data_IF_624740600904
#
_entry.id   IF_624740600904
#
_cell.length_a   1.000
_cell.length_b   1.000
_cell.length_c   1.000
_cell.angle_alpha   90.00
_cell.angle_beta   90.00
_cell.angle_gamma   90.00
#
_symmetry.space_group_name_H-M   'P 1'
#
loop_
_entity.id
_entity.type
_entity.pdbx_description
1 polymer ?
#
# COMPACT_ATOMS: atom_id res chain seq x y z
N UNK A 1 25.29 10.61 -7.56
CA UNK A 1 24.84 10.01 -6.31
C UNK A 1 23.17 10.76 -6.58
N UNK A 2 22.52 9.46 -6.39
CA UNK A 2 21.09 9.78 -6.27
C UNK A 2 20.61 9.46 -4.71
N UNK A 3 20.86 10.60 -4.39
CA UNK A 3 19.56 11.03 -2.94
C UNK A 3 18.31 11.00 -3.24
N UNK A 4 17.55 10.00 -3.32
CA UNK A 4 15.79 10.62 -3.70
C UNK A 4 15.25 10.70 -1.91
N UNK A 5 14.00 11.65 -2.06
CA UNK A 5 13.89 12.08 -0.69
C UNK A 5 12.41 10.75 0.08
N UNK A 6 12.45 9.84 -0.90
CA UNK A 6 11.56 8.76 -0.64
C UNK A 6 11.91 7.81 0.79
N UNK A 7 13.46 7.75 0.74
CA UNK A 7 14.01 7.05 1.31
C UNK A 7 14.44 7.76 3.12
N UNK A 8 13.41 8.92 3.37
CA UNK A 8 13.38 9.99 4.45
C UNK A 8 12.43 9.84 5.22
N UNK A 9 12.12 9.73 6.73
CA UNK A 9 10.71 9.57 7.51
C UNK A 9 10.46 11.02 7.78
N UNK A 10 11.39 12.16 7.68
CA UNK A 10 11.33 13.34 7.83
C UNK A 10 12.10 14.52 7.41
N UNK A 11 11.89 15.54 8.21
CA UNK A 11 13.21 16.61 7.92
C UNK A 11 14.04 16.66 8.87
N UNK A 12 14.27 16.20 9.93
CA UNK A 12 14.85 14.98 11.44
C UNK A 12 15.95 14.55 10.63
N UNK A 13 15.20 13.61 9.83
CA UNK A 13 16.02 12.69 9.59
C UNK A 13 16.71 12.69 8.64
N UNK A 14 16.56 13.46 7.75
CA UNK A 14 17.20 14.51 6.78
C UNK A 14 18.55 15.06 7.48
N UNK A 15 18.32 16.35 7.96
CA UNK A 15 19.05 16.86 9.13
C UNK A 15 19.97 15.57 9.76
N UNK A 16 20.03 14.30 10.39
CA UNK A 16 20.32 13.81 11.29
C UNK A 16 21.08 13.04 10.29
N UNK A 17 20.79 12.59 8.79
CA UNK A 17 21.74 12.20 7.54
C UNK A 17 22.36 13.13 7.24
N UNK A 18 22.69 14.07 7.20
CA UNK A 18 23.65 15.16 6.86
C UNK A 18 24.82 15.32 8.42
N UNK A 19 24.24 15.51 9.44
CA UNK A 19 24.98 15.91 10.53
C UNK A 19 25.99 14.52 10.72
N UNK A 20 25.17 13.16 10.37
CA UNK A 20 26.08 12.07 10.32
C UNK A 20 27.70 11.90 9.52
N UNK A 21 27.43 12.97 8.17
CA UNK A 21 28.32 12.88 8.21
C UNK A 21 29.73 13.59 7.91
N UNK A 22 29.62 14.26 9.25
CA UNK A 22 30.74 14.97 9.23
C UNK A 22 31.85 13.94 10.80
N UNK A 23 31.31 12.75 11.31
CA UNK A 23 31.69 12.16 12.20
C UNK A 23 32.32 12.75 13.11
N UNK A 24 31.27 13.66 13.56
CA UNK A 24 31.78 14.51 14.61
C UNK A 24 30.73 14.59 15.70
N UNK A 25 31.28 14.96 16.96
CA UNK A 25 29.58 15.28 18.26
C UNK A 25 28.78 15.90 17.28
N UNK A 26 27.51 16.03 17.40
CA UNK A 26 26.19 15.96 17.07
C UNK A 26 26.51 18.23 17.52
N UNK A 27 26.61 18.14 18.67
CA UNK A 27 27.28 19.63 19.06
C UNK A 27 28.34 20.43 18.41
N UNK A 28 29.13 19.81 18.05
CA UNK A 28 30.27 20.84 17.50
C UNK A 28 30.15 20.79 15.86
N UNK A 29 28.88 20.28 15.13
CA UNK A 29 28.79 20.58 13.86
C UNK A 29 28.63 21.72 13.11
N UNK A 30 29.46 21.98 12.09
CA UNK A 30 29.19 23.33 11.69
C UNK A 30 27.60 23.69 10.81
N UNK A 31 27.13 23.73 12.00
CA UNK A 31 25.41 24.29 11.97
C UNK A 31 25.30 24.93 10.35
N UNK A 32 26.18 26.22 9.87
CA UNK A 32 25.46 26.49 8.72
C UNK A 32 25.91 26.13 7.79
N UNK A 33 26.88 25.36 7.51
CA UNK A 33 27.13 23.99 6.54
C UNK A 33 26.18 23.04 6.28
N UNK A 34 25.78 22.42 7.19
CA UNK A 34 24.22 21.68 7.29
C UNK A 34 22.83 22.34 6.63
N UNK A 35 22.55 23.11 7.23
CA UNK A 35 21.57 24.54 6.58
C UNK A 35 21.56 24.58 5.16
N UNK A 36 23.12 24.64 4.62
CA UNK A 36 23.41 25.06 3.38
C UNK A 36 22.85 23.70 2.70
N UNK A 37 22.95 22.22 2.93
CA UNK A 37 22.74 21.36 2.24
C UNK A 37 21.69 20.93 1.81
N UNK A 38 20.33 21.08 3.28
CA UNK A 38 19.35 21.05 3.35
C UNK A 38 18.31 21.69 2.87
N UNK A 39 18.85 23.23 2.29
CA UNK A 39 18.13 24.34 1.96
C UNK A 39 18.74 23.98 0.24
N UNK A 40 20.13 22.84 -0.23
CA UNK A 40 20.19 23.21 -1.47
C UNK A 40 19.46 21.45 -1.60
N UNK A 41 19.21 20.34 -1.17
CA UNK A 41 18.18 19.84 -1.43
C UNK A 41 17.13 19.80 -1.55
N UNK A 42 16.11 20.52 -0.69
CA UNK A 42 15.02 20.63 -0.33
C UNK A 42 14.55 21.77 -2.05
N UNK A 43 15.86 22.44 -2.44
CA UNK A 43 15.52 23.17 -3.71
C UNK A 43 15.78 21.97 -4.98
N UNK A 44 16.37 21.34 -5.01
CA UNK A 44 16.52 20.57 -5.73
C UNK A 44 15.31 19.64 -6.43
N UNK A 45 14.70 19.12 -5.33
CA UNK A 45 13.51 18.31 -4.95
C UNK A 45 12.28 19.59 -5.53
N UNK A 46 12.02 20.70 -5.45
CA UNK A 46 11.28 21.77 -5.84
C UNK A 46 10.96 21.70 -7.45
N UNK A 47 12.59 21.88 -7.86
CA UNK A 47 12.98 21.69 -9.35
C UNK A 47 12.52 20.57 -10.03
N UNK A 48 12.83 19.53 -9.34
CA UNK A 48 12.30 18.12 -10.29
C UNK A 48 10.68 17.76 -10.05
N UNK A 49 9.65 18.76 -9.65
CA UNK A 49 8.19 18.60 -9.64
C UNK A 49 8.04 17.65 -8.80
N UNK A 50 8.95 17.36 -7.58
CA UNK A 50 8.57 16.30 -6.30
C UNK A 50 7.48 16.46 -5.53
N UNK A 51 6.48 16.34 -5.08
CA UNK A 51 5.50 16.85 -3.99
C UNK A 51 6.55 16.59 -2.46
N UNK A 52 6.83 17.78 -2.29
CA UNK A 52 7.57 18.16 -1.06
C UNK A 52 6.73 18.18 -0.12
N UNK A 53 6.53 17.75 0.58
CA UNK A 53 5.93 17.77 2.16
C UNK A 53 6.16 18.88 3.18
N UNK A 54 5.19 19.67 3.37
CA UNK A 54 4.85 21.10 4.59
C UNK A 54 5.43 20.60 5.56
N UNK A 55 6.01 20.09 6.45
CA UNK A 55 6.81 19.41 7.02
C UNK A 55 8.30 20.13 6.84
N UNK A 56 8.77 19.68 6.22
CA UNK A 56 10.20 20.16 5.14
C UNK A 56 10.42 21.61 4.55
N UNK A 57 9.01 22.24 4.30
CA UNK A 57 8.98 23.86 4.18
C UNK A 57 9.35 24.72 5.85
N UNK A 58 8.44 23.83 6.56
CA UNK A 58 8.43 24.32 8.07
C UNK A 58 9.86 24.39 8.41
N UNK A 59 10.67 23.24 8.24
CA UNK A 59 12.06 23.02 8.81
C UNK A 59 12.51 24.73 8.13
N UNK A 60 12.82 24.33 6.66
CA UNK A 60 13.55 25.07 6.03
C UNK A 60 12.94 26.71 6.27
N UNK A 61 12.35 27.26 6.82
CA UNK A 61 11.92 28.71 7.15
C UNK A 61 12.47 28.75 8.73
N UNK A 62 12.61 27.88 9.47
CA UNK A 62 13.32 27.66 10.54
C UNK A 62 14.79 27.80 10.63
N UNK A 63 15.34 27.30 9.64
CA UNK A 63 16.84 26.60 9.38
C UNK A 63 17.31 28.53 8.77
N UNK A 64 16.28 29.01 7.65
CA UNK A 64 16.64 30.37 7.43
C UNK A 64 17.00 31.17 8.30
N UNK A 65 15.83 31.11 9.68
CA UNK A 65 16.13 31.98 10.41
C UNK A 65 17.37 32.12 11.13
N UNK A 66 17.67 30.81 11.25
CA UNK A 66 18.97 30.72 12.44
C UNK A 66 20.02 31.17 11.40
N UNK A 67 19.97 30.38 10.44
CA UNK A 67 21.48 31.65 9.15
C UNK A 67 21.52 32.90 9.00
N UNK A 68 19.93 33.43 8.87
CA UNK A 68 20.31 34.51 9.15
C UNK A 68 20.45 35.40 10.18
N UNK A 69 20.13 35.13 11.26
CA UNK A 69 20.47 35.40 12.78
C UNK A 69 22.16 35.00 13.11
N UNK A 70 22.41 34.40 12.67
CA UNK A 70 24.04 33.72 13.18
C UNK A 70 24.78 34.55 11.96
N UNK A 71 24.67 35.02 11.05
CA UNK A 71 25.01 35.59 9.99
C UNK A 71 25.40 37.59 10.04
N UNK A 72 24.28 37.96 10.98
CA UNK A 72 23.94 39.23 11.34
C UNK A 72 25.12 39.47 12.83
N UNK A 73 25.58 41.02 12.65
CA UNK A 73 26.71 41.23 13.44
C UNK A 73 25.69 41.45 14.62
N UNK A 74 26.21 41.16 15.74
CA UNK A 74 25.63 41.14 17.26
C UNK A 74 25.48 42.04 17.59
N UNK A 75 23.97 42.55 18.01
CA UNK A 75 23.65 43.92 18.83
C UNK A 75 23.31 43.36 20.29
N UNK A 76 24.03 44.23 20.59
CA UNK A 76 24.17 43.93 21.91
C UNK A 76 23.20 43.92 23.17
N UNK A 77 22.13 43.06 22.62
CA UNK A 77 20.53 42.81 23.28
C UNK A 77 20.11 41.46 22.90
N UNK A 78 20.57 40.82 22.03
CA UNK A 78 19.66 39.35 21.13
C UNK A 78 20.83 38.41 21.10
N UNK A 79 21.47 38.42 22.19
CA UNK A 79 22.83 37.18 22.35
C UNK A 79 22.16 35.53 22.89
N UNK A 80 21.48 35.66 23.91
CA UNK A 80 20.57 34.70 24.50
C UNK A 80 19.87 33.74 23.20
N UNK A 81 18.81 34.69 22.87
CA UNK A 81 17.84 34.12 21.73
C UNK A 81 18.71 32.92 20.62
N UNK A 82 19.54 33.46 20.03
CA UNK A 82 19.96 33.35 18.87
C UNK A 82 20.57 31.52 18.93
N UNK A 83 21.43 31.59 20.40
CA UNK A 83 22.20 30.65 20.63
C UNK A 83 20.93 29.44 21.02
N UNK A 84 20.09 29.81 21.45
CA UNK A 84 18.82 29.02 22.32
C UNK A 84 18.61 28.47 21.16
N UNK A 85 18.19 28.58 20.09
CA UNK A 85 17.77 28.47 18.30
C UNK A 85 18.36 26.90 17.92
N UNK A 86 19.73 27.26 18.15
CA UNK A 86 20.43 26.49 17.31
C UNK A 86 20.63 25.18 18.61
N UNK A 87 20.74 25.63 19.59
CA UNK A 87 20.73 24.15 20.90
C UNK A 87 19.04 23.82 20.55
N UNK A 88 18.40 24.34 20.32
CA UNK A 88 17.12 23.71 20.41
C UNK A 88 16.82 22.70 19.26
N UNK A 89 17.50 22.97 17.77
CA UNK A 89 17.65 22.46 17.02
C UNK A 89 18.27 20.98 16.73
N UNK A 90 19.84 20.96 17.68
CA UNK A 90 20.80 20.16 18.16
C UNK A 90 19.63 19.00 18.54
N UNK A 91 19.48 19.56 19.83
CA UNK A 91 18.75 18.82 20.64
C UNK A 91 17.36 17.94 20.10
N UNK A 92 17.12 18.34 19.38
CA UNK A 92 16.11 17.63 18.65
C UNK A 92 16.24 16.79 17.88
N UNK A 93 17.41 17.36 17.05
CA UNK A 93 18.59 15.88 15.93
C UNK A 93 18.94 14.40 16.86
N UNK A 94 19.35 14.84 18.22
CA UNK A 94 19.71 14.41 18.78
C UNK A 94 18.61 13.50 19.79
N UNK A 95 17.65 13.81 20.52
CA UNK A 95 16.57 13.20 20.81
C UNK A 95 15.92 11.77 19.45
N UNK A 96 15.89 12.86 18.00
CA UNK A 96 15.17 12.11 17.10
C UNK A 96 16.44 10.60 17.07
N UNK A 97 17.75 10.93 17.43
CA UNK A 97 18.82 9.98 16.75
C UNK A 97 18.35 9.04 17.95
N UNK A 98 17.99 9.46 19.49
CA UNK A 98 17.98 8.43 20.24
C UNK A 98 16.43 7.22 20.20
N UNK A 99 15.53 7.84 19.09
CA UNK A 99 14.91 6.98 19.44
C UNK A 99 14.24 6.49 17.86
N UNK A 100 15.48 6.79 16.87
CA UNK A 100 15.86 6.41 15.84
C UNK A 100 16.58 4.86 16.23
N UNK A 101 17.54 4.72 17.16
CA UNK A 101 18.43 3.81 17.41
C UNK A 101 17.29 2.70 18.38
N UNK A 102 16.34 3.08 19.51
CA UNK A 102 15.34 2.33 20.40
C UNK A 102 14.60 1.54 19.47
N UNK A 103 13.97 2.21 17.88
CA UNK A 103 13.12 1.79 17.00
C UNK A 103 13.83 0.62 16.30
N UNK A 104 15.33 0.95 15.98
CA UNK A 104 16.28 -0.16 15.39
C UNK A 104 16.46 -1.62 16.41
N UNK A 105 16.66 -0.78 17.50
CA UNK A 105 16.76 -2.18 18.49
C UNK A 105 15.70 -2.52 18.94
N UNK A 106 14.20 -2.39 19.02
CA UNK A 106 12.62 -2.54 18.86
C UNK A 106 12.28 -3.61 17.87
N UNK A 107 13.08 -3.70 16.42
CA UNK A 107 12.80 -4.54 15.36
C UNK A 107 13.37 -5.65 15.66
N UNK A 108 14.83 -5.89 16.21
CA UNK A 108 15.86 -6.82 16.32
C UNK A 108 15.10 -7.54 17.49
N UNK A 109 14.38 -7.10 18.35
CA UNK A 109 13.57 -7.75 19.15
C UNK A 109 11.94 -8.41 18.41
N UNK A 110 11.77 -7.85 17.83
CA UNK A 110 10.90 -8.13 17.03
C UNK A 110 10.90 -9.43 15.99
N UNK A 111 12.13 -9.25 15.40
CA UNK A 111 12.65 -10.17 14.96
C UNK A 111 12.64 -11.70 15.69
N UNK A 112 13.31 -11.48 17.12
CA UNK A 112 13.67 -12.50 17.90
C UNK A 112 12.53 -13.39 18.03
N UNK A 113 11.55 -12.54 18.56
CA UNK A 113 9.84 -12.64 18.13
C UNK A 113 8.95 -13.30 17.51
N UNK A 114 9.23 -13.11 16.41
CA UNK A 114 9.01 -13.56 15.57
C UNK A 114 8.98 -14.58 15.03
N UNK A 115 10.19 -15.44 15.29
CA UNK A 115 10.46 -16.78 15.00
C UNK A 115 9.97 -17.38 15.99
N UNK A 116 9.39 -17.33 17.42
CA UNK A 116 8.46 -18.39 17.65
C UNK A 116 6.96 -18.21 17.51
N UNK A 117 5.79 -19.14 16.67
CA UNK A 117 5.01 -19.19 16.48
C UNK A 117 3.99 -19.96 17.61
N UNK A 118 2.87 -19.35 17.91
CA UNK A 118 1.87 -19.94 18.84
C UNK A 118 0.52 -20.26 18.02
N UNK A 119 -0.03 -21.14 18.56
CA UNK A 119 -1.48 -21.62 17.86
C UNK A 119 -2.16 -20.20 18.46
N UNK A 120 -3.38 -20.02 17.86
CA UNK A 120 -4.68 -19.81 18.05
C UNK A 120 -5.46 -20.34 19.47
N UNK A 121 -5.82 -19.53 20.72
CA UNK A 121 -6.19 -20.31 21.83
C UNK A 121 -7.26 -20.95 21.27
N UNK A 122 -7.30 -21.80 22.15
CA UNK A 122 -8.61 -22.59 22.20
C UNK A 122 -9.98 -22.35 22.43
N UNK A 123 -11.06 -22.05 21.74
CA UNK A 123 -12.12 -21.66 21.77
C UNK A 123 -12.80 -22.62 22.89
N UNK A 124 -13.03 -22.47 24.54
CA UNK A 124 -13.63 -23.62 25.05
C UNK A 124 -14.96 -23.49 25.03
N UNK A 125 -15.70 -24.47 24.69
CA UNK A 125 -17.49 -23.97 25.23
C UNK A 125 -17.43 -25.50 25.59
N UNK A 126 -18.34 -25.01 27.06
CA UNK A 126 -18.86 -25.72 28.32
C UNK A 126 -20.75 -25.71 28.15
N UNK A 127 -20.97 -26.68 28.87
CA UNK A 127 -22.33 -26.48 29.26
C UNK A 127 -22.83 -26.00 30.09
N UNK A 128 -22.38 -25.87 30.79
CA UNK A 128 -21.91 -25.04 32.55
C UNK A 128 -21.87 -23.22 32.23
N UNK A 129 -21.19 -23.16 30.90
CA UNK A 129 -20.83 -21.68 30.79
C UNK A 129 -21.98 -20.87 30.49
N UNK A 130 -22.25 -19.85 31.44
CA UNK A 130 -22.75 -18.53 31.64
C UNK A 130 -22.25 -17.51 30.34
N UNK A 131 -23.37 -16.63 29.86
CA UNK A 131 -22.69 -15.56 29.04
C UNK A 131 -22.85 -14.18 29.40
N UNK A 132 -21.92 -13.91 29.74
CA UNK A 132 -21.53 -12.29 30.64
C UNK A 132 -22.09 -11.70 29.64
N UNK A 133 -22.68 -10.82 29.92
CA UNK A 133 -23.48 -9.68 29.07
C UNK A 133 -22.79 -8.35 29.60
N UNK A 134 -21.23 -8.42 29.32
CA UNK A 134 -20.68 -7.29 29.62
C UNK A 134 -20.05 -6.15 28.32
N UNK A 135 -20.73 -6.94 27.02
CA UNK A 135 -20.45 -6.37 25.77
C UNK A 135 -21.63 -5.99 25.42
N UNK A 136 -21.31 -4.27 24.82
CA UNK A 136 -22.61 -3.33 24.34
C UNK A 136 -22.04 -3.78 22.40
N UNK A 137 -22.79 -2.75 22.21
CA UNK A 137 -23.13 -2.59 20.61
C UNK A 137 -21.55 -1.72 20.08
N UNK A 138 -21.30 -0.96 21.31
CA UNK A 138 -19.71 -0.29 20.46
C UNK A 138 -18.21 -1.31 20.63
N UNK A 139 -18.88 -2.41 21.68
CA UNK A 139 -17.58 -3.10 21.48
C UNK A 139 -17.44 -3.41 20.09
N UNK A 140 -19.13 -4.03 19.46
CA UNK A 140 -18.99 -4.71 18.39
C UNK A 140 -18.96 -4.07 17.12
N UNK A 141 -18.80 -2.73 17.45
CA UNK A 141 -18.67 -1.69 16.34
C UNK A 141 -17.06 -1.53 16.16
N UNK A 142 -16.80 -1.26 17.93
CA UNK A 142 -14.69 -0.94 17.64
C UNK A 142 -14.28 -2.59 17.25
N UNK A 143 -14.82 -3.71 17.48
CA UNK A 143 -14.10 -4.69 17.22
C UNK A 143 -14.13 -5.40 15.63
N UNK A 144 -15.28 -4.45 14.83
CA UNK A 144 -15.48 -4.80 13.82
C UNK A 144 -14.67 -3.42 12.80
N UNK A 145 -14.42 -2.36 13.48
CA UNK A 145 -13.31 -1.08 12.73
C UNK A 145 -11.96 -1.40 13.38
N UNK A 146 -11.36 -2.37 14.16
CA UNK A 146 -10.26 -2.97 14.29
C UNK A 146 -9.75 -4.32 13.19
N UNK A 147 -10.64 -4.80 12.46
CA UNK A 147 -10.46 -5.50 11.87
C UNK A 147 -10.34 -4.93 10.42
N UNK A 148 -11.16 -3.95 10.43
CA UNK A 148 -11.41 -3.51 9.22
C UNK A 148 -9.77 -2.13 8.84
N UNK A 149 -9.37 -1.41 9.68
CA UNK A 149 -8.32 -0.75 9.84
C UNK A 149 -7.15 -2.56 9.69
N UNK A 150 -6.84 -2.79 10.25
CA UNK A 150 -6.05 -4.37 9.96
C UNK A 150 -5.81 -4.66 9.08
N UNK A 151 -7.17 -4.80 7.67
CA UNK A 151 -7.26 -4.86 6.81
C UNK A 151 -7.25 -4.19 5.43
N UNK A 152 -7.21 -3.07 5.73
CA UNK A 152 -6.87 -1.59 5.07
C UNK A 152 -5.54 -1.61 4.84
N UNK A 153 -4.50 -2.11 6.10
CA UNK A 153 -3.47 -1.56 6.40
C UNK A 153 -2.53 -2.60 5.34
N UNK A 154 -2.95 -3.98 5.88
CA UNK A 154 -2.97 -4.76 4.63
C UNK A 154 -2.79 -4.85 3.58
N UNK A 155 -3.83 -4.22 2.66
CA UNK A 155 -4.22 -4.34 1.80
C UNK A 155 -3.18 -3.17 1.12
N UNK A 156 -2.89 -2.06 2.06
CA UNK A 156 -2.22 -0.91 1.93
C UNK A 156 -0.66 -0.97 1.86
N UNK A 157 0.05 -1.61 2.33
CA UNK A 157 1.29 -2.69 2.39
C UNK A 157 1.34 -3.51 1.27
N UNK A 158 0.03 -4.26 0.96
CA UNK A 158 0.12 -4.80 0.01
C UNK A 158 0.62 -4.08 -1.59
N UNK A 159 1.72 -3.69 -1.91
CA UNK A 159 2.25 -2.57 -3.22
C UNK A 159 2.33 -4.02 -4.43
N UNK A 160 1.10 -4.93 -4.16
CA UNK A 160 0.76 -5.40 -5.25
C UNK A 160 -0.62 -4.76 -5.70
N UNK A 161 -0.17 -3.53 -6.50
CA UNK A 161 -1.18 -3.18 -7.48
C UNK A 161 -2.31 -3.92 -7.35
N UNK A 162 -3.23 -3.17 -6.65
CA UNK A 162 -4.67 -3.62 -7.21
C UNK A 162 -5.26 -3.80 -8.57
N UNK A 163 -4.54 -4.70 -9.33
CA UNK A 163 -5.09 -5.13 -10.16
C UNK A 163 -6.26 -4.79 -10.28
N UNK A 164 -7.23 -3.69 -10.80
CA UNK A 164 -8.16 -3.63 -11.15
C UNK A 164 -8.48 -5.04 -12.02
N UNK A 165 -9.74 -5.55 -11.51
CA UNK A 165 -10.08 -6.61 -12.34
C UNK A 165 -10.54 -5.90 -13.92
N UNK A 166 -9.19 -6.48 -14.30
CA UNK A 166 -9.28 -5.39 -15.82
C UNK A 166 -10.89 -6.34 -16.68
N UNK A 167 -11.13 -7.13 -16.22
CA UNK A 167 -11.99 -8.29 -16.94
C UNK A 167 -13.08 -8.39 -15.86
N UNK A 168 -14.47 -7.69 -16.17
CA UNK A 168 -15.50 -7.95 -15.43
C UNK A 168 -15.99 -9.61 -15.96
N UNK A 169 -16.61 -10.30 -15.42
CA UNK A 169 -17.31 -11.54 -15.48
C UNK A 169 -18.45 -11.27 -17.01
N UNK A 170 -19.10 -9.51 -16.57
CA UNK A 170 -20.33 -9.74 -17.26
C UNK A 170 -20.07 -8.90 -18.64
N UNK A 171 -18.70 -8.42 -18.63
CA UNK A 171 -18.02 -7.76 -20.08
C UNK A 171 -17.43 -9.18 -20.71
N UNK A 172 -16.62 -10.17 -20.05
CA UNK A 172 -16.78 -11.50 -20.52
C UNK A 172 -18.13 -12.42 -21.35
N UNK A 173 -18.79 -12.52 -20.64
CA UNK A 173 -20.15 -13.14 -20.95
C UNK A 173 -20.90 -12.77 -22.48
N UNK A 174 -20.53 -11.11 -22.29
CA UNK A 174 -20.75 -10.80 -24.06
C UNK A 174 -20.01 -10.77 -25.18
N UNK A 175 -18.69 -10.82 -24.59
CA UNK A 175 -17.18 -11.70 -25.95
C UNK A 175 -17.64 -13.07 -26.13
N UNK A 176 -17.84 -13.92 -25.24
CA UNK A 176 -18.27 -15.33 -25.71
C UNK A 176 -19.23 -15.51 -26.53
N UNK A 177 -20.81 -14.80 -26.13
CA UNK A 177 -22.09 -14.70 -27.08
C UNK A 177 -21.74 -14.29 -28.52
N UNK A 178 -20.45 -13.09 -28.53
CA UNK A 178 -20.50 -12.70 -29.78
C UNK A 178 -19.72 -13.68 -30.43
N UNK A 179 -18.79 -14.58 -29.88
CA UNK A 179 -17.61 -15.30 -30.58
C UNK A 179 -18.78 -16.62 -30.81
N UNK A 180 -19.76 -16.55 -30.73
CA UNK A 180 -20.81 -17.50 -31.07
C UNK A 180 -21.93 -17.49 -32.50
N UNK A 181 -21.58 -15.91 -32.14
CA UNK A 181 -22.66 -15.54 -33.01
C UNK A 181 -22.87 -15.70 -34.33
N UNK A 182 -23.24 -16.36 -35.28
CA UNK A 182 -22.91 -16.94 -36.71
C UNK A 182 -22.86 -18.27 -36.75
N UNK A 183 -22.30 -18.92 -35.75
CA UNK A 183 -21.28 -20.23 -35.90
C UNK A 183 -22.81 -20.97 -35.00
N UNK A 184 -22.58 -22.26 -35.77
CA UNK A 184 -23.55 -23.48 -35.44
C UNK A 184 -22.74 -24.33 -33.94
N UNK A 185 -21.25 -24.12 -33.58
CA UNK A 185 -20.60 -25.07 -32.76
C UNK A 185 -19.49 -23.84 -32.79
N UNK A 186 -18.53 -23.79 -31.36
CA UNK A 186 -17.18 -23.36 -31.25
C UNK A 186 -16.05 -24.11 -30.27
N UNK A 187 -15.27 -24.75 -30.49
CA UNK A 187 -14.34 -25.32 -29.66
C UNK A 187 -13.85 -24.39 -28.32
N UNK A 188 -14.37 -24.69 -27.66
CA UNK A 188 -13.81 -23.94 -26.33
C UNK A 188 -12.36 -24.08 -26.14
N UNK A 189 -11.67 -24.34 -27.01
CA UNK A 189 -9.65 -23.81 -26.73
C UNK A 189 -9.89 -22.50 -27.73
N UNK A 190 -10.78 -22.84 -28.94
CA UNK A 190 -10.73 -21.48 -29.60
C UNK A 190 -11.16 -20.32 -29.02
N UNK A 191 -12.08 -20.30 -27.48
CA UNK A 191 -12.69 -19.23 -27.28
C UNK A 191 -11.26 -18.46 -26.09
N UNK A 192 -9.90 -19.20 -25.64
CA UNK A 192 -9.08 -18.60 -25.37
C UNK A 192 -8.03 -17.99 -26.44
N UNK A 193 -7.71 -18.81 -26.94
CA UNK A 193 -6.66 -17.87 -27.89
C UNK A 193 -5.96 -16.61 -28.59
N UNK A 194 -7.03 -16.05 -28.47
CA UNK A 194 -7.24 -14.33 -28.16
C UNK A 194 -7.21 -13.55 -26.50
N UNK A 195 -6.69 -14.28 -25.71
CA UNK A 195 -6.33 -13.87 -24.19
C UNK A 195 -4.90 -13.74 -24.46
N UNK A 196 -4.60 -12.63 -23.78
CA UNK A 196 -3.75 -12.02 -23.06
C UNK A 196 -2.86 -12.23 -22.25
N UNK A 197 -3.61 -12.75 -20.72
CA UNK A 197 -3.12 -12.61 -19.46
C UNK A 197 -3.96 -14.08 -19.07
N UNK A 198 -3.50 -14.41 -18.22
CA UNK A 198 -3.91 -15.30 -17.32
C UNK A 198 -5.63 -15.01 -16.63
N UNK A 199 -5.15 -13.97 -16.31
CA UNK A 199 -7.04 -13.36 -15.50
C UNK A 199 -7.73 -13.64 -16.41
N UNK A 200 -7.64 -13.13 -17.62
CA UNK A 200 -8.38 -13.40 -18.90
C UNK A 200 -8.71 -14.01 -18.70
N UNK A 201 -8.18 -15.26 -19.10
CA UNK A 201 -8.42 -16.67 -18.88
C UNK A 201 -9.47 -17.31 -17.94
N UNK A 202 -9.35 -16.99 -16.90
CA UNK A 202 -9.70 -17.68 -15.60
C UNK A 202 -11.17 -16.71 -16.01
N UNK A 203 -11.27 -15.46 -16.20
CA UNK A 203 -12.41 -14.92 -15.98
C UNK A 203 -13.31 -15.43 -17.12
N UNK A 204 -12.88 -15.55 -18.30
CA UNK A 204 -13.45 -16.04 -19.30
C UNK A 204 -14.18 -17.37 -19.47
N UNK A 205 -13.18 -18.29 -18.37
CA UNK A 205 -13.62 -19.35 -18.20
C UNK A 205 -14.94 -19.44 -16.67
N UNK A 206 -15.26 -18.42 -16.14
CA UNK A 206 -15.52 -17.99 -15.16
C UNK A 206 -17.42 -17.79 -15.87
N UNK A 207 -17.24 -16.99 -16.88
CA UNK A 207 -18.42 -16.19 -17.68
C UNK A 207 -19.15 -17.41 -18.71
N UNK A 208 -18.16 -18.49 -19.34
CA UNK A 208 -18.57 -19.52 -19.75
C UNK A 208 -19.60 -20.56 -18.52
N UNK A 209 -18.66 -20.70 -17.56
CA UNK A 209 -19.89 -21.65 -16.94
C UNK A 209 -21.05 -20.83 -16.16
N UNK A 210 -20.56 -19.59 -15.78
CA UNK A 210 -22.05 -18.58 -15.40
C UNK A 210 -23.22 -18.82 -16.06
N UNK A 211 -22.68 -18.84 -17.95
CA UNK A 211 -24.10 -19.10 -18.99
C UNK A 211 -24.27 -20.16 -19.48
N UNK A 212 -23.70 -21.38 -18.70
CA UNK A 212 -23.89 -22.58 -18.84
C UNK A 212 -24.90 -23.02 -17.73
N UNK A 213 -24.58 -22.03 -16.77
CA UNK A 213 -25.91 -21.78 -15.45
C UNK A 213 -26.74 -21.59 -15.86
N UNK A 214 -26.98 -20.36 -16.55
CA UNK A 214 -28.52 -19.75 -16.75
C UNK A 214 -28.82 -20.54 -17.89
N UNK A 215 -28.64 -21.32 -18.19
CA UNK A 215 -28.55 -22.17 -19.47
C UNK A 215 -28.81 -21.73 -20.82
N UNK A 216 -28.03 -20.39 -20.76
CA UNK A 216 -27.92 -20.17 -22.32
C UNK A 216 -27.18 -20.73 -23.56
N UNK A 217 -25.83 -21.61 -23.15
CA UNK A 217 -25.21 -22.24 -23.70
C UNK A 217 -25.28 -23.70 -23.19
N UNK A 218 -24.66 -25.05 -23.62
CA UNK A 218 -24.51 -26.27 -23.61
C UNK A 218 -23.54 -26.35 -24.43
N UNK A 219 -23.07 -27.62 -23.48
CA UNK A 219 -21.43 -28.60 -23.69
C UNK A 219 -21.64 -29.77 -23.86
N UNK A 220 -20.52 -29.93 -25.28
CA UNK A 220 -20.78 -30.71 -25.92
C UNK A 220 -19.22 -31.86 -25.59
N UNK A 221 -19.10 -33.11 -25.81
CA UNK A 221 -18.00 -33.59 -25.61
C UNK A 221 -18.48 -35.07 -26.25
N UNK A 222 -18.00 -35.31 -27.07
CA UNK A 222 -18.42 -36.34 -27.96
C UNK A 222 -17.60 -38.30 -27.55
N UNK A 223 -16.49 -37.38 -26.80
CA UNK A 223 -15.29 -38.65 -26.39
C UNK A 223 -15.17 -38.46 -25.50
N UNK A 224 -14.36 -39.49 -24.55
CA UNK A 224 -14.22 -39.19 -23.34
C UNK A 224 -12.69 -38.49 -23.37
N UNK A 225 -12.01 -37.23 -22.70
CA UNK A 225 -11.28 -36.76 -22.89
C UNK A 225 -11.18 -35.85 -24.26
N UNK A 226 -12.14 -35.89 -25.40
CA UNK A 226 -11.94 -35.32 -26.76
C UNK A 226 -12.49 -33.70 -26.43
N UNK A 227 -11.75 -33.16 -27.52
CA UNK A 227 -12.60 -31.88 -27.98
C UNK A 227 -13.86 -31.29 -27.20
N UNK A 228 -13.87 -30.35 -26.67
CA UNK A 228 -15.09 -29.49 -25.70
C UNK A 228 -15.68 -28.49 -26.89
N UNK A 229 -16.81 -28.96 -26.81
CA UNK A 229 -17.55 -27.61 -28.02
C UNK A 229 -18.83 -27.31 -26.74
N UNK A 230 -19.04 -25.83 -27.41
CA UNK A 230 -20.24 -24.60 -26.93
C UNK A 230 -21.16 -24.69 -28.08
N UNK A 231 -22.18 -24.68 -27.73
CA UNK A 231 -23.35 -24.31 -28.68
C UNK A 231 -24.35 -23.60 -27.58
N UNK A 232 -25.32 -22.11 -28.72
CA UNK A 232 -25.89 -21.71 -28.00
C UNK A 232 -27.48 -22.57 -27.89
N UNK A 233 -27.98 -22.50 -26.79
CA UNK A 233 -29.23 -23.15 -26.55
C UNK A 233 -30.47 -22.46 -27.31
N UNK A 234 -30.93 -23.18 -28.65
CA UNK A 234 -31.84 -22.52 -29.24
C UNK A 234 -32.76 -22.85 -28.51
N UNK A 235 -34.05 -21.91 -28.30
CA UNK A 235 -35.78 -22.20 -27.54
C UNK A 235 -36.33 -23.32 -28.69
N UNK A 236 -36.90 -24.47 -28.44
CA UNK A 236 -37.34 -25.06 -28.80
C UNK A 236 -39.17 -23.95 -28.81
N UNK A 237 -39.02 -23.49 -30.05
CA UNK A 237 -41.10 -23.06 -30.24
C UNK A 237 -41.47 -24.29 -31.03
N UNK A 238 -42.25 -24.75 -29.75
CA UNK A 238 -43.14 -25.73 -30.05
C UNK A 238 -43.86 -25.20 -31.76
N UNK A 239 -43.99 -26.12 -32.83
CA UNK A 239 -45.26 -26.75 -33.51
C UNK A 239 -44.62 -28.19 -34.14
N UNK A 240 -45.25 -28.89 -33.34
CA UNK A 240 -46.03 -30.49 -34.07
C UNK A 240 -47.10 -30.23 -34.80
N UNK A 241 -47.35 -30.64 -35.62
CA UNK A 241 -48.61 -30.50 -36.74
C UNK A 241 -48.99 -29.59 -37.14
N UNK A 242 -49.41 -29.55 -38.43
CA UNK A 242 -49.80 -30.91 -39.47
C UNK A 242 -49.09 -31.21 -40.94
#
# INVERSE_FOLDING_TARGET
MDIKLKDFEGPLDLLLHLVSKYQMDIYDVPITEVIEQYLAYVSTLQAMRLEVTGEYMVMASQLMLIKSRKLLPKVAEVTDLEDDLEQDLLSQIEEYRKFKLLGEHLEAKHQERAQYYSKAPTELIYEDAELVHDKTTIDLFLAFSNILAKKKEEFAQNHTTILRDEYKIEDMMVIVKESLTGRYQLRLQDLFKEAQNLQEVITLFLATLELIKTQELILVQEESFGDIYLMEKKEESQVAQS
#
